data_IF_616618749953
#
_entry.id   IF_616618749953
#
_cell.length_a   1.000
_cell.length_b   1.000
_cell.length_c   1.000
_cell.angle_alpha   90.00
_cell.angle_beta   90.00
_cell.angle_gamma   90.00
#
_symmetry.space_group_name_H-M   'P 1'
#
loop_
_entity.id
_entity.type
_entity.pdbx_description
1 polymer ?
#
# COMPACT_ATOMS: atom_id res chain seq x y z
N UNK A 1 2.80 8.51 15.09
CA UNK A 1 1.03 8.08 14.63
C UNK A 1 0.59 9.04 12.87
N UNK A 2 -0.04 8.32 12.29
CA UNK A 2 -0.63 8.61 10.57
C UNK A 2 -2.01 9.68 11.02
N UNK A 3 -1.86 10.73 10.72
CA UNK A 3 -2.66 11.70 10.37
C UNK A 3 -3.70 11.12 9.72
N UNK A 4 -5.03 10.79 9.71
CA UNK A 4 -6.35 10.29 9.06
C UNK A 4 -7.04 11.35 8.44
N UNK A 5 -7.32 11.12 6.91
CA UNK A 5 -8.18 12.05 6.66
C UNK A 5 -10.07 11.12 6.13
N UNK A 6 -10.54 11.40 5.71
CA UNK A 6 -11.97 10.75 5.07
C UNK A 6 -11.24 11.04 3.69
N UNK A 7 -11.99 9.75 3.13
CA UNK A 7 -11.49 9.30 1.80
C UNK A 7 -12.90 9.75 1.15
N UNK A 8 -12.89 10.73 0.55
CA UNK A 8 -14.50 11.58 -0.23
C UNK A 8 -15.25 12.02 0.68
N UNK A 9 -16.35 11.36 0.37
CA UNK A 9 -18.02 11.68 1.47
C UNK A 9 -18.52 10.36 1.94
N UNK A 10 -17.61 9.58 2.11
CA UNK A 10 -17.81 7.90 2.37
C UNK A 10 -17.60 7.73 4.50
N UNK A 11 -17.05 8.69 4.69
CA UNK A 11 -17.20 8.16 6.33
C UNK A 11 -16.00 7.80 6.64
N UNK A 12 -14.80 6.86 5.48
CA UNK A 12 -13.82 6.00 5.31
C UNK A 12 -12.88 6.97 6.33
N UNK A 13 -12.08 6.78 7.22
CA UNK A 13 -10.67 7.25 7.45
C UNK A 13 -9.74 6.16 7.31
N UNK A 14 -9.14 7.01 6.49
CA UNK A 14 -7.33 5.83 5.74
C UNK A 14 -6.41 7.31 6.36
N UNK A 15 -5.00 6.94 5.97
CA UNK A 15 -3.75 7.26 6.24
C UNK A 15 -3.42 8.08 5.14
N UNK A 16 -2.88 9.11 5.37
CA UNK A 16 -2.16 10.41 4.43
C UNK A 16 -1.41 9.61 3.39
N UNK A 17 -0.76 8.52 3.52
CA UNK A 17 0.60 7.60 2.98
C UNK A 17 -0.36 6.57 2.85
N UNK A 18 -0.23 5.96 1.62
CA UNK A 18 -0.79 4.42 0.94
C UNK A 18 0.49 3.89 0.13
N UNK A 19 0.62 2.63 -0.12
CA UNK A 19 1.66 2.17 -0.56
C UNK A 19 0.82 1.68 -2.20
N UNK A 20 1.52 1.97 -3.23
CA UNK A 20 0.99 1.45 -4.48
C UNK A 20 1.51 0.09 -4.99
N UNK A 21 0.99 -0.95 -4.93
CA UNK A 21 1.83 -2.29 -5.50
C UNK A 21 1.18 -2.60 -7.25
N UNK A 22 1.12 -1.43 -7.99
CA UNK A 22 1.47 -1.53 -9.17
C UNK A 22 3.08 -1.90 -9.59
N UNK A 23 4.09 -1.82 -9.42
CA UNK A 23 5.18 -1.92 -9.32
C UNK A 23 5.62 -3.53 -8.80
N UNK A 24 4.67 -4.70 -8.28
CA UNK A 24 4.69 -5.67 -8.28
C UNK A 24 4.33 -6.67 -9.04
N UNK A 25 4.07 -6.15 -10.35
CA UNK A 25 3.07 -6.42 -11.26
C UNK A 25 4.42 -7.04 -12.46
N UNK A 26 3.66 -7.71 -13.33
CA UNK A 26 4.87 -7.84 -14.77
C UNK A 26 4.68 -6.32 -15.51
N UNK A 27 3.96 -5.38 -15.27
CA UNK A 27 4.11 -3.85 -16.23
C UNK A 27 5.40 -3.00 -15.92
N UNK A 28 6.08 -3.54 -15.42
CA UNK A 28 7.49 -2.71 -15.11
C UNK A 28 8.78 -3.60 -15.26
N UNK A 29 8.44 -5.12 -15.83
CA UNK A 29 9.21 -6.36 -15.65
C UNK A 29 8.93 -7.19 -14.77
N UNK A 30 9.96 -8.07 -14.45
CA UNK A 30 9.93 -9.29 -13.62
C UNK A 30 9.64 -8.95 -12.80
N UNK A 31 8.76 -9.43 -12.10
CA UNK A 31 8.11 -9.50 -10.45
C UNK A 31 8.73 -10.86 -9.70
N UNK A 32 9.24 -10.23 -9.08
CA UNK A 32 9.74 -11.51 -7.88
C UNK A 32 8.51 -11.73 -6.12
N UNK A 33 7.75 -12.81 -6.15
CA UNK A 33 7.07 -12.92 -5.12
C UNK A 33 7.77 -13.12 -4.03
N UNK A 34 8.77 -13.17 -3.40
CA UNK A 34 9.28 -13.17 -2.55
C UNK A 34 9.77 -11.80 -1.79
N UNK A 35 9.96 -10.97 -2.66
CA UNK A 35 10.53 -9.64 -2.45
C UNK A 35 9.56 -8.68 -2.49
N UNK A 36 7.78 -8.69 -3.14
CA UNK A 36 7.23 -8.26 -2.77
C UNK A 36 6.67 -8.81 -2.06
N UNK A 37 6.44 -9.92 -0.91
CA UNK A 37 5.92 -10.29 0.10
C UNK A 37 7.03 -9.59 1.06
N UNK A 38 8.20 -9.27 1.01
CA UNK A 38 8.95 -8.56 1.64
C UNK A 38 8.78 -7.34 2.26
N UNK A 39 8.28 -6.58 1.26
CA UNK A 39 7.69 -4.97 0.84
C UNK A 39 6.72 -4.83 1.30
N UNK A 40 5.72 -5.68 1.33
CA UNK A 40 4.01 -5.90 1.74
C UNK A 40 4.44 -5.90 3.71
N UNK A 41 4.89 -6.94 3.88
CA UNK A 41 5.63 -7.16 5.24
C UNK A 41 6.07 -6.14 6.45
N UNK A 42 7.42 -5.55 5.20
CA UNK A 42 8.05 -4.01 6.22
C UNK A 42 6.78 -3.32 5.69
N UNK A 43 5.71 -3.19 5.07
CA UNK A 43 4.84 -1.85 5.07
C UNK A 43 3.47 -2.21 6.06
N UNK A 44 3.29 -3.48 6.55
CA UNK A 44 3.05 -3.30 7.79
C UNK A 44 3.39 -2.88 9.49
N UNK A 45 4.59 -3.40 8.88
CA UNK A 45 5.49 -2.84 10.23
C UNK A 45 5.56 -1.53 10.75
N UNK A 46 5.97 -0.51 9.54
CA UNK A 46 5.53 0.48 9.38
C UNK A 46 4.28 1.10 9.87
N UNK A 47 3.22 0.51 9.75
CA UNK A 47 1.83 1.32 10.10
C UNK A 47 1.25 1.70 8.60
N UNK A 48 1.48 1.09 7.37
CA UNK A 48 0.90 1.28 6.12
C UNK A 48 -0.03 0.39 6.16
N UNK A 49 -1.26 1.01 6.25
CA UNK A 49 -2.41 0.32 6.49
C UNK A 49 -4.08 0.15 4.90
N UNK A 50 -3.14 0.88 4.31
CA UNK A 50 -3.49 1.85 2.91
C UNK A 50 -2.99 1.10 1.79
N UNK A 51 -3.03 -0.31 0.80
CA UNK A 51 -2.39 -0.87 0.04
C UNK A 51 -3.76 -0.33 -1.35
N UNK A 52 -2.85 0.20 -2.35
CA UNK A 52 -3.74 0.36 -3.51
C UNK A 52 -3.30 -0.60 -4.68
N UNK A 53 -3.67 -1.01 -5.82
CA UNK A 53 -3.85 -2.22 -6.73
C UNK A 53 -5.19 -2.09 -7.11
N UNK A 54 -4.77 -2.68 -8.91
CA UNK A 54 -6.02 -2.68 -9.89
C UNK A 54 -6.52 -4.62 -10.49
#
# INVERSE_FOLDING_TARGET
MSVLRELGKTGVKIPTIGLGCMGMSEFYGSSDEAENLNVLNRAIDLGCVFWDTA
#
